data_IF_152400618659
#
_entry.id   IF_152400618659
#
_cell.length_a   1.000
_cell.length_b   1.000
_cell.length_c   1.000
_cell.angle_alpha   90.00
_cell.angle_beta   90.00
_cell.angle_gamma   90.00
#
_symmetry.space_group_name_H-M   'P 1'
#
loop_
_entity.id
_entity.type
_entity.pdbx_description
1 polymer ?
#
# COMPACT_ATOMS: atom_id res chain seq x y z
N UNK A 1 8.02 -23.15 27.56
CA UNK A 1 8.61 -23.34 26.29
C UNK A 1 8.23 -21.80 26.29
N UNK A 2 8.59 -21.09 26.40
CA UNK A 2 8.49 -19.26 25.24
C UNK A 2 8.43 -19.73 24.01
N UNK A 3 7.25 -18.48 23.54
CA UNK A 3 7.33 -18.57 22.09
C UNK A 3 8.60 -17.40 21.66
N UNK A 4 9.27 -18.22 20.82
CA UNK A 4 10.10 -17.15 20.08
C UNK A 4 10.17 -15.97 20.15
N UNK A 5 10.77 -15.05 20.73
CA UNK A 5 10.32 -13.60 20.94
C UNK A 5 10.77 -12.99 19.06
N UNK A 6 10.74 -13.70 18.02
CA UNK A 6 10.71 -13.48 16.73
C UNK A 6 9.59 -13.65 16.12
N UNK A 7 8.69 -14.26 16.89
CA UNK A 7 7.49 -14.73 16.18
C UNK A 7 6.45 -13.51 15.53
N UNK A 8 6.35 -12.73 17.29
CA UNK A 8 5.78 -11.60 16.78
C UNK A 8 6.11 -10.16 16.36
N UNK A 9 7.05 -10.10 15.71
CA UNK A 9 8.22 -9.00 15.37
C UNK A 9 7.38 -9.06 14.16
N UNK A 10 7.67 -10.38 13.55
CA UNK A 10 7.45 -10.55 11.95
C UNK A 10 5.87 -10.68 11.68
N UNK A 11 5.62 -11.22 12.54
CA UNK A 11 4.06 -10.92 12.01
C UNK A 11 3.23 -9.67 12.09
N UNK A 12 3.85 -8.81 12.77
CA UNK A 12 3.25 -7.17 12.79
C UNK A 12 4.41 -6.69 11.57
N UNK A 13 5.31 -6.91 11.28
CA UNK A 13 5.82 -6.48 10.32
C UNK A 13 5.23 -6.81 8.89
N UNK A 14 4.66 -8.24 9.07
CA UNK A 14 3.84 -8.19 7.59
C UNK A 14 2.28 -7.50 8.18
N UNK A 15 2.06 -7.22 9.33
CA UNK A 15 0.86 -6.21 9.01
C UNK A 15 1.19 -4.67 8.59
N UNK A 16 2.40 -4.17 9.01
CA UNK A 16 2.52 -2.87 8.74
C UNK A 16 2.89 -2.72 7.09
N UNK A 17 3.56 -4.03 6.51
CA UNK A 17 3.72 -3.77 5.00
C UNK A 17 2.29 -3.57 4.00
N UNK A 18 1.63 -4.67 4.95
CA UNK A 18 -0.15 -4.37 4.29
C UNK A 18 -0.74 -3.58 4.70
N UNK A 19 -0.59 -2.31 5.83
CA UNK A 19 -1.25 -0.90 6.47
C UNK A 19 -0.78 -0.30 5.09
N UNK A 20 0.66 0.04 4.96
CA UNK A 20 1.19 0.91 4.12
C UNK A 20 0.80 0.58 2.91
N UNK A 21 0.64 -0.57 2.74
CA UNK A 21 -0.04 -0.81 0.71
C UNK A 21 -1.27 -0.56 0.92
N UNK A 22 -2.75 -0.54 1.50
CA UNK A 22 -3.50 -0.53 2.08
C UNK A 22 -3.76 1.30 2.10
N UNK A 23 -2.81 2.03 2.49
CA UNK A 23 -2.74 3.72 2.45
C UNK A 23 -2.04 3.85 0.71
N UNK A 24 -1.58 3.09 0.27
CA UNK A 24 -1.17 3.53 -1.20
C UNK A 24 -2.19 3.18 -1.95
N UNK A 25 -3.00 2.71 -1.62
CA UNK A 25 -4.44 2.63 -2.72
C UNK A 25 -5.84 2.95 -2.21
N UNK A 26 -5.50 3.69 -1.00
CA UNK A 26 -6.89 4.52 -0.60
C UNK A 26 -7.00 5.79 -1.38
N UNK A 27 -8.16 6.18 -0.99
CA UNK A 27 -8.70 7.56 -1.62
C UNK A 27 -7.64 8.74 -1.34
N UNK A 28 -7.06 9.65 -2.41
CA UNK A 28 -6.29 10.47 -1.30
C UNK A 28 -7.31 11.59 -0.58
N UNK A 29 -6.80 11.68 0.70
CA UNK A 29 -6.56 13.08 1.60
C UNK A 29 -5.81 13.31 2.19
N UNK A 30 -6.03 14.52 2.79
CA UNK A 30 -4.71 15.14 3.80
C UNK A 30 -4.50 13.62 5.11
N UNK A 31 -5.41 13.25 5.57
CA UNK A 31 -5.26 12.71 6.21
C UNK A 31 -4.29 11.24 5.79
N UNK A 32 -4.57 10.74 4.54
CA UNK A 32 -4.05 9.32 4.33
C UNK A 32 -2.44 9.65 3.89
N UNK A 33 -2.52 10.92 3.54
CA UNK A 33 -1.35 11.53 3.21
C UNK A 33 0.00 11.60 4.18
N UNK A 34 -0.39 12.66 5.03
CA UNK A 34 0.00 12.25 6.52
C UNK A 34 0.64 11.26 7.19
N UNK A 35 -0.92 10.18 7.23
CA UNK A 35 -0.67 8.82 7.63
C UNK A 35 0.60 7.87 6.93
N UNK A 36 0.59 7.90 5.42
CA UNK A 36 1.53 7.32 4.72
C UNK A 36 2.75 7.72 5.01
N UNK A 37 2.86 9.04 5.59
CA UNK A 37 4.41 9.77 5.76
C UNK A 37 5.09 9.31 7.09
N UNK A 38 3.82 9.00 7.69
CA UNK A 38 4.28 8.30 9.67
C UNK A 38 4.71 7.47 9.21
N UNK A 39 3.82 6.46 8.63
CA UNK A 39 3.60 5.00 8.93
C UNK A 39 4.71 4.48 7.70
N UNK A 40 5.27 4.90 6.96
CA UNK A 40 6.72 4.35 6.21
C UNK A 40 7.98 3.86 6.51
N UNK A 41 8.37 4.79 7.55
CA UNK A 41 9.46 5.01 8.39
C UNK A 41 9.69 4.33 9.28
N UNK A 42 8.42 3.79 10.03
CA UNK A 42 8.00 2.82 11.09
C UNK A 42 8.12 1.35 10.42
N UNK A 43 7.62 1.27 9.25
CA UNK A 43 7.50 -0.07 8.41
C UNK A 43 8.47 -0.24 8.40
N UNK A 44 9.69 0.17 7.85
CA UNK A 44 10.83 0.27 7.27
C UNK A 44 12.01 -0.46 8.44
N UNK A 45 11.86 0.19 9.25
CA UNK A 45 12.49 0.12 10.65
C UNK A 45 12.37 -1.12 11.38
N UNK A 46 10.58 -1.54 11.37
CA UNK A 46 10.22 -2.82 11.92
C UNK A 46 10.46 -3.98 10.94
N UNK A 47 10.67 -3.91 9.76
CA UNK A 47 10.78 -4.10 8.63
C UNK A 47 12.26 -5.14 8.81
N UNK A 48 13.03 -4.21 8.71
CA UNK A 48 14.72 -4.69 8.93
C UNK A 48 14.65 -5.38 10.10
N UNK A 49 13.85 -4.92 11.48
CA UNK A 49 14.08 -5.72 12.57
C UNK A 49 13.91 -6.87 12.32
N UNK A 50 12.51 -7.45 11.98
CA UNK A 50 12.32 -8.47 11.74
C UNK A 50 12.85 -9.36 10.65
N UNK A 51 13.85 -8.91 10.16
CA UNK A 51 14.46 -9.72 9.36
C UNK A 51 13.84 -10.78 8.27
N UNK A 52 12.85 -10.40 7.84
CA UNK A 52 11.81 -11.04 6.85
C UNK A 52 12.64 -11.26 5.40
N UNK A 53 12.46 -12.59 5.07
CA UNK A 53 12.88 -13.53 4.13
C UNK A 53 12.48 -12.98 2.85
N UNK A 54 13.67 -12.24 2.10
CA UNK A 54 13.34 -11.29 0.93
C UNK A 54 13.27 -9.99 1.09
N UNK A 55 13.32 -9.28 2.25
CA UNK A 55 13.83 -8.14 2.80
C UNK A 55 14.56 -7.22 1.83
N UNK A 56 15.61 -7.70 1.80
CA UNK A 56 17.05 -7.71 1.04
C UNK A 56 16.62 -7.06 -0.07
N UNK A 57 15.50 -7.53 -0.78
CA UNK A 57 15.45 -7.36 -2.44
C UNK A 57 14.14 -6.36 -2.30
N UNK A 58 13.34 -5.90 -1.51
CA UNK A 58 12.73 -4.95 -1.37
C UNK A 58 12.95 -3.90 -0.46
N UNK A 59 14.13 -3.60 -0.15
CA UNK A 59 14.59 -2.82 0.89
C UNK A 59 14.69 -1.64 -0.22
N UNK A 60 15.36 -1.86 -1.05
CA UNK A 60 15.45 -0.35 -2.33
C UNK A 60 14.23 -0.13 -2.61
N UNK A 61 13.23 -0.94 -3.04
CA UNK A 61 11.97 -0.50 -3.52
C UNK A 61 11.29 -0.14 -2.14
N UNK A 62 11.17 -0.06 -0.89
CA UNK A 62 10.45 0.59 0.07
C UNK A 62 10.90 1.74 0.29
N UNK A 63 12.31 1.69 0.32
CA UNK A 63 13.19 3.38 0.38
C UNK A 63 12.66 4.35 -0.86
N UNK A 64 12.59 3.78 -2.02
CA UNK A 64 11.89 4.43 -3.27
C UNK A 64 11.34 5.17 -2.87
N UNK A 65 10.21 4.04 -2.71
CA UNK A 65 8.73 4.61 -2.23
C UNK A 65 8.27 5.56 -0.75
N UNK A 66 9.18 5.36 0.10
CA UNK A 66 9.33 6.47 1.23
C UNK A 66 10.05 7.77 0.70
N UNK A 67 10.86 7.77 -0.32
CA UNK A 67 11.11 9.00 -1.31
C UNK A 67 9.75 9.71 -2.22
N UNK A 68 9.33 8.92 -2.35
CA UNK A 68 8.02 9.56 -3.39
C UNK A 68 7.35 9.94 -2.40
N UNK A 69 6.19 9.48 -0.94
CA UNK A 69 5.76 9.40 -0.13
C UNK A 69 5.74 10.59 0.41
N UNK A 70 7.16 10.81 0.68
CA UNK A 70 7.46 12.60 1.08
C UNK A 70 7.40 14.11 0.55
N UNK A 71 7.41 13.50 -0.81
CA UNK A 71 7.46 14.42 -1.82
C UNK A 71 6.15 14.77 -2.81
N UNK A 72 5.15 13.54 -2.08
CA UNK A 72 3.96 13.39 -2.59
C UNK A 72 3.03 14.93 -2.71
N UNK A 73 2.67 15.08 -4.12
CA UNK A 73 1.70 16.14 -4.24
C UNK A 73 0.39 15.10 -4.12
N UNK A 74 -0.36 16.38 -2.97
CA UNK A 74 -1.96 16.32 -3.21
C UNK A 74 -2.55 16.24 -4.42
N UNK A 75 -2.08 17.10 -4.49
CA UNK A 75 -3.50 17.79 -6.76
C UNK A 75 -3.10 16.40 -7.32
N UNK A 76 -1.46 16.23 -7.96
CA UNK A 76 -1.12 15.13 -7.96
C UNK A 76 -1.60 13.90 -7.60
N UNK A 77 -1.76 13.26 -6.98
CA UNK A 77 -1.75 11.92 -5.99
C UNK A 77 -3.50 11.74 -6.87
N UNK A 78 -4.16 12.94 -6.90
CA UNK A 78 -5.57 12.81 -6.71
C UNK A 78 -5.96 12.62 -8.36
N UNK A 79 -5.04 13.87 -8.99
CA UNK A 79 -5.35 13.39 -10.57
C UNK A 79 -5.16 11.97 -10.65
N UNK A 80 -4.02 11.40 -10.40
CA UNK A 80 -3.43 10.14 -10.74
C UNK A 80 -4.22 8.81 -10.35
N UNK A 81 -5.10 8.95 -8.82
CA UNK A 81 -5.99 7.80 -8.50
C UNK A 81 -7.25 7.50 -9.11
N UNK A 82 -7.79 9.30 -9.86
CA UNK A 82 -8.92 9.67 -10.32
C UNK A 82 -8.75 8.79 -11.74
N UNK A 83 -7.66 9.13 -12.59
CA UNK A 83 -7.22 8.23 -13.87
C UNK A 83 -7.32 7.03 -14.09
N UNK A 84 -6.37 6.55 -12.75
CA UNK A 84 -6.22 4.94 -12.43
C UNK A 84 -7.85 4.11 -12.06
N UNK A 85 -7.88 5.01 -11.17
CA UNK A 85 -9.02 3.97 -10.34
C UNK A 85 -10.41 4.47 -10.07
N UNK A 86 -10.84 5.42 -10.83
CA UNK A 86 -12.30 6.38 -11.17
C UNK A 86 -12.42 6.47 -12.16
N UNK A 87 -13.93 6.44 -12.83
CA UNK A 87 -14.17 6.65 -14.01
C UNK A 87 -14.38 5.79 -15.27
N UNK A 88 -13.71 5.79 -16.36
CA UNK A 88 -13.34 4.89 -17.64
C UNK A 88 -11.83 4.04 -17.11
N UNK A 89 -12.18 3.31 -15.50
CA UNK A 89 -11.23 2.53 -15.13
C UNK A 89 -9.85 1.87 -15.97
N UNK A 90 -9.26 2.26 -15.64
CA UNK A 90 -7.63 1.43 -16.65
C UNK A 90 -7.27 0.19 -16.02
N UNK A 91 -7.29 -0.02 -13.94
CA UNK A 91 -7.38 -0.65 -13.33
C UNK A 91 -8.20 -0.67 -12.02
N UNK A 92 -9.64 -1.88 -11.81
CA UNK A 92 -9.72 -1.80 -11.08
C UNK A 92 -9.84 -2.08 -9.77
N UNK A 93 -9.45 -1.59 -8.47
CA UNK A 93 -8.78 -2.02 -7.48
C UNK A 93 -10.21 -2.22 -6.45
N UNK A 94 -11.76 -2.32 -7.07
CA UNK A 94 -12.76 -3.21 -6.27
C UNK A 94 -12.78 -4.23 -7.28
N UNK A 95 -12.98 -5.47 -6.75
CA UNK A 95 -13.18 -6.96 -7.08
C UNK A 95 -14.66 -6.75 -7.97
N UNK A 96 -15.27 -5.63 -8.43
CA UNK A 96 -16.06 -5.63 -8.47
C UNK A 96 -15.87 -6.72 -10.06
N UNK A 97 -16.49 -8.20 -10.44
CA UNK A 97 -17.08 -8.93 -11.19
C UNK A 97 -17.67 -7.89 -12.06
N UNK A 98 -17.32 -7.69 -12.88
CA UNK A 98 -17.52 -7.09 -14.30
C UNK A 98 -18.57 -8.07 -14.34
N UNK A 99 -20.00 -8.79 -13.78
CA UNK A 99 -21.31 -8.96 -14.43
C UNK A 99 -21.48 -8.43 -15.50
N UNK A 100 -20.37 -9.09 -16.85
CA UNK A 100 -21.47 -7.92 -18.44
C UNK A 100 -22.98 -8.62 -18.07
N UNK A 101 -23.82 -7.61 -17.79
CA UNK A 101 -24.78 -7.53 -18.24
C UNK A 101 -24.91 -8.53 -19.95
N UNK A 102 -24.98 -9.45 -19.69
CA UNK A 102 -25.35 -10.09 -21.18
C UNK A 102 -27.08 -9.84 -20.91
N UNK A 103 -27.44 -8.72 -21.70
CA UNK A 103 -28.29 -8.41 -22.64
C UNK A 103 -28.17 -9.02 -23.63
N UNK A 104 -28.25 -10.20 -23.94
CA UNK A 104 -28.36 -11.25 -25.03
C UNK A 104 -29.28 -10.07 -26.16
N UNK A 105 -28.96 -9.84 -27.53
CA UNK A 105 -30.14 -9.05 -28.10
C UNK A 105 -30.67 -9.95 -28.63
N UNK A 106 -32.33 -9.97 -28.55
CA UNK A 106 -33.36 -10.24 -29.20
C UNK A 106 -34.16 -11.86 -28.27
#
# INVERSE_FOLDING_TARGET
MNPPENVGSVELARADIVFLLSLAFASPSKENKEALALTIDESIALVKAANLDGFAAITPKLLEFSAMCRNLDLSDWNTEYARLFLGSIVCPITSRLIFAETKAPF
#
